data_IF_031195012194
#
_entry.id   IF_031195012194
#
_cell.length_a   1.000
_cell.length_b   1.000
_cell.length_c   1.000
_cell.angle_alpha   90.00
_cell.angle_beta   90.00
_cell.angle_gamma   90.00
#
_symmetry.space_group_name_H-M   'P 1'
#
loop_
_entity.id
_entity.type
_entity.pdbx_description
1 polymer ?
#
# COMPACT_ATOMS: atom_id res chain seq x y z
N UNK A 1 -4.40 -16.05 4.89
CA UNK A 1 -3.07 -16.50 5.07
C UNK A 1 -2.17 -15.52 5.32
N UNK A 2 -1.69 -15.30 6.29
CA UNK A 2 -0.41 -14.13 6.79
C UNK A 2 0.94 -14.18 5.73
N UNK A 3 1.01 -13.76 5.01
CA UNK A 3 3.01 -13.47 4.54
C UNK A 3 3.94 -12.55 5.52
N UNK A 4 4.66 -12.98 5.46
CA UNK A 4 5.86 -12.47 6.46
C UNK A 4 6.81 -11.75 5.33
N UNK A 5 7.26 -10.72 5.84
CA UNK A 5 8.37 -9.53 4.74
C UNK A 5 9.22 -8.35 6.22
N UNK A 6 10.11 -7.87 5.13
CA UNK A 6 11.01 -7.24 6.05
C UNK A 6 10.76 -5.82 5.37
N UNK A 7 10.94 -4.75 6.21
CA UNK A 7 11.21 -3.31 5.69
C UNK A 7 12.19 -2.97 6.53
N UNK A 8 13.23 -2.19 5.48
CA UNK A 8 13.99 -1.96 6.36
C UNK A 8 13.98 -0.10 6.46
N UNK A 9 13.71 0.48 7.17
CA UNK A 9 12.98 1.46 7.97
C UNK A 9 13.97 2.25 9.11
N UNK A 10 13.73 3.67 8.81
CA UNK A 10 15.26 4.41 9.96
C UNK A 10 14.11 3.87 11.29
N UNK A 11 14.89 4.25 12.33
CA UNK A 11 15.01 4.20 14.02
C UNK A 11 13.85 4.94 14.67
N UNK A 12 13.90 5.92 13.81
CA UNK A 12 12.87 6.91 14.27
C UNK A 12 11.38 6.52 13.95
N UNK A 13 11.08 6.40 12.14
CA UNK A 13 10.05 5.55 12.13
C UNK A 13 9.50 4.50 12.86
N UNK A 14 10.90 3.29 13.22
CA UNK A 14 9.97 2.37 13.92
C UNK A 14 9.57 2.54 15.19
N UNK A 15 10.57 3.27 16.38
CA UNK A 15 10.01 3.74 17.47
C UNK A 15 8.93 4.16 17.79
N UNK A 16 8.41 5.11 16.24
CA UNK A 16 7.01 6.03 16.13
C UNK A 16 6.14 4.56 16.27
N UNK A 17 6.00 3.69 15.29
CA UNK A 17 5.31 2.99 15.02
C UNK A 17 4.85 1.96 16.59
N UNK A 18 6.02 1.66 16.79
CA UNK A 18 5.98 0.82 18.28
C UNK A 18 5.36 2.03 19.76
N UNK A 19 5.52 3.09 19.74
CA UNK A 19 4.94 3.61 20.61
C UNK A 19 3.73 4.29 20.42
N UNK A 20 2.79 4.38 19.00
CA UNK A 20 1.85 4.54 18.61
C UNK A 20 1.23 3.38 19.11
N UNK A 21 1.58 2.78 18.61
CA UNK A 21 1.09 0.99 18.59
C UNK A 21 0.29 0.47 20.08
N UNK A 22 1.49 0.76 20.93
CA UNK A 22 1.25 1.25 22.50
C UNK A 22 0.46 1.95 23.10
N UNK A 23 0.35 2.85 22.41
CA UNK A 23 -0.61 4.12 23.34
C UNK A 23 -1.98 3.91 22.90
N UNK A 24 -2.41 3.13 21.59
CA UNK A 24 -4.13 3.16 21.15
C UNK A 24 -3.89 1.42 21.24
N UNK A 25 -3.09 0.61 22.08
CA UNK A 25 -3.39 -0.40 22.51
C UNK A 25 -4.05 -1.84 21.90
N UNK A 26 -3.43 -1.23 20.09
CA UNK A 26 -2.96 -2.12 19.19
C UNK A 26 -2.05 -2.87 18.51
N UNK A 27 -2.25 -4.20 17.85
CA UNK A 27 -1.18 -4.75 17.88
C UNK A 27 -0.23 -3.96 16.67
N UNK A 28 1.16 -3.71 16.30
CA UNK A 28 2.10 -3.40 15.53
C UNK A 28 1.40 -3.34 14.04
N UNK A 29 1.54 -4.69 13.95
CA UNK A 29 0.66 -5.42 12.65
C UNK A 29 -0.59 -4.49 12.46
N UNK A 30 -1.59 -4.23 13.21
CA UNK A 30 -2.64 -3.97 12.71
C UNK A 30 -2.66 -2.43 12.72
N UNK A 31 -2.13 -1.68 13.01
CA UNK A 31 -1.00 -0.53 12.72
C UNK A 31 -0.25 -0.56 11.27
N UNK A 32 0.33 -1.18 11.30
CA UNK A 32 0.97 -0.90 10.23
C UNK A 32 0.30 -1.53 9.06
N UNK A 33 -1.07 -2.47 9.13
CA UNK A 33 -1.87 -2.65 7.84
C UNK A 33 -2.98 -1.71 7.62
N UNK A 34 -3.21 -0.80 8.44
CA UNK A 34 -4.11 0.58 8.28
C UNK A 34 -3.75 1.95 7.53
N UNK A 35 -2.02 1.94 8.18
CA UNK A 35 -0.85 2.89 7.02
C UNK A 35 -0.90 2.20 5.58
N UNK A 36 -0.74 1.15 5.48
CA UNK A 36 -0.70 0.94 4.15
C UNK A 36 -1.47 0.98 3.36
N UNK A 37 -2.63 0.55 3.80
CA UNK A 37 -4.09 0.79 3.03
C UNK A 37 -4.47 2.14 2.96
N UNK A 38 -4.27 3.19 4.33
CA UNK A 38 -4.31 4.41 3.61
C UNK A 38 -3.51 5.36 2.80
N UNK A 39 -2.39 4.68 2.65
CA UNK A 39 -1.52 4.72 1.62
C UNK A 39 -1.83 4.27 0.12
N UNK A 40 -2.25 3.28 -0.10
CA UNK A 40 -2.65 2.67 -1.13
C UNK A 40 -4.10 3.61 -1.85
N UNK A 41 -4.70 4.05 -1.08
CA UNK A 41 -6.20 4.67 -0.99
C UNK A 41 -5.86 6.24 -1.54
N UNK A 42 -4.48 6.81 -0.84
CA UNK A 42 -4.44 8.53 -0.79
C UNK A 42 -3.74 8.88 -1.24
N UNK A 43 -2.59 8.19 -1.56
CA UNK A 43 -1.54 8.85 -2.22
C UNK A 43 -1.28 9.25 -3.62
N UNK A 44 -1.04 10.00 -3.96
CA UNK A 44 -1.38 10.63 -5.53
C UNK A 44 -0.40 9.86 -6.05
N UNK A 45 -1.13 9.06 -7.39
CA UNK A 45 -0.64 8.35 -8.47
C UNK A 45 0.16 8.93 -9.17
N UNK A 46 1.86 9.31 -8.92
CA UNK A 46 2.38 9.43 -9.87
C UNK A 46 2.83 8.07 -11.08
N UNK A 47 2.63 7.66 -11.87
CA UNK A 47 3.19 6.97 -12.64
C UNK A 47 4.02 7.02 -13.64
N UNK A 48 5.14 5.80 -12.66
CA UNK A 48 6.69 5.86 -12.82
C UNK A 48 7.25 4.48 -13.48
N UNK A 49 6.21 3.60 -14.14
CA UNK A 49 6.28 2.65 -14.77
C UNK A 49 7.58 2.36 -15.40
N UNK A 50 7.84 3.42 -16.13
CA UNK A 50 9.44 3.45 -16.95
C UNK A 50 10.68 3.38 -16.13
N UNK A 51 10.61 4.30 -14.62
CA UNK A 51 11.92 4.05 -13.69
C UNK A 51 12.19 2.96 -13.00
N UNK A 52 13.24 3.09 -12.65
CA UNK A 52 13.40 2.42 -11.49
C UNK A 52 12.99 2.21 -10.10
N UNK A 53 13.35 1.20 -9.21
CA UNK A 53 12.50 1.64 -7.88
C UNK A 53 13.36 2.48 -6.75
N UNK A 54 12.68 3.56 -6.78
CA UNK A 54 13.32 4.20 -5.52
C UNK A 54 13.21 3.81 -3.71
N UNK A 55 14.53 3.75 -3.48
CA UNK A 55 14.78 3.28 -2.36
C UNK A 55 14.66 4.62 -1.55
N UNK A 56 15.16 4.22 -0.22
CA UNK A 56 15.24 5.19 0.79
C UNK A 56 16.61 5.56 0.57
N UNK A 57 17.15 6.86 1.10
CA UNK A 57 18.18 7.33 0.79
C UNK A 57 19.72 6.37 1.69
N UNK A 58 20.65 6.41 1.14
CA UNK A 58 21.89 5.18 1.63
C UNK A 58 21.74 6.77 3.32
N UNK A 59 21.98 5.46 4.30
CA UNK A 59 22.49 6.03 5.59
C UNK A 59 23.04 5.35 6.34
N UNK A 60 23.79 5.67 7.58
CA UNK A 60 24.78 4.66 8.44
C UNK A 60 23.39 3.59 8.75
N UNK A 61 24.56 2.34 8.69
CA UNK A 61 23.26 1.23 9.15
C UNK A 61 23.47 1.06 10.63
N UNK A 62 23.34 1.80 11.54
CA UNK A 62 23.19 2.31 13.00
C UNK A 62 21.95 2.67 12.91
N UNK A 63 21.14 3.36 12.07
CA UNK A 63 19.91 4.19 11.90
C UNK A 63 19.00 3.22 11.46
N UNK A 64 19.23 2.35 11.17
CA UNK A 64 18.69 1.38 10.46
C UNK A 64 17.92 0.32 10.89
N UNK A 65 16.55 0.04 11.09
CA UNK A 65 15.95 -1.20 11.62
C UNK A 65 15.66 -2.38 10.63
N UNK A 66 15.56 -3.34 10.62
CA UNK A 66 15.22 -4.41 9.67
C UNK A 66 14.01 -4.64 10.33
N UNK A 67 13.11 -4.37 10.17
CA UNK A 67 11.39 -4.48 10.69
C UNK A 67 10.62 -5.57 9.83
N UNK A 68 10.46 -6.69 10.66
CA UNK A 68 9.71 -8.03 10.60
C UNK A 68 8.67 -7.81 10.78
N UNK A 69 7.65 -8.25 9.36
CA UNK A 69 6.55 -7.52 8.91
C UNK A 69 5.66 -9.11 9.01
N UNK A 70 4.26 -9.13 9.40
CA UNK A 70 3.58 -10.18 9.11
C UNK A 70 2.02 -9.57 8.29
N UNK A 71 1.81 -9.62 7.00
CA UNK A 71 0.72 -8.50 6.71
C UNK A 71 -0.25 -9.65 6.37
N UNK A 72 -1.58 -9.47 5.92
CA UNK A 72 -2.30 -9.66 5.19
C UNK A 72 -2.38 -10.14 4.02
N UNK A 73 -2.62 -11.55 3.09
CA UNK A 73 -2.37 -11.50 1.44
C UNK A 73 -2.67 -10.45 0.85
N UNK A 74 -4.05 -9.31 1.17
CA UNK A 74 -4.29 -8.36 0.21
C UNK A 74 -3.31 -7.26 0.56
N UNK A 75 -3.10 -6.57 1.68
CA UNK A 75 -1.99 -5.92 2.05
C UNK A 75 -0.54 -6.19 1.63
N UNK A 76 -0.22 -6.73 1.78
CA UNK A 76 1.10 -7.38 1.20
C UNK A 76 0.99 -7.13 -0.50
N UNK A 77 -0.01 -7.72 -1.11
CA UNK A 77 -0.12 -7.53 -2.67
C UNK A 77 -0.15 -6.43 -2.86
N UNK A 78 -0.93 -5.76 -2.29
CA UNK A 78 -1.52 -3.90 -2.37
C UNK A 78 -0.05 -3.19 -2.22
N UNK A 79 0.53 -3.65 -1.57
CA UNK A 79 2.10 -3.32 -1.34
C UNK A 79 3.19 -3.46 -2.37
N UNK A 80 2.57 -4.27 -3.22
CA UNK A 80 3.39 -5.05 -3.84
C UNK A 80 3.14 -4.17 -5.76
N UNK A 81 1.79 -4.44 -5.65
CA UNK A 81 1.49 -3.02 -6.92
C UNK A 81 1.64 -1.37 -6.58
N UNK A 82 2.00 -1.42 -5.66
CA UNK A 82 2.06 0.10 -5.77
C UNK A 82 3.70 0.48 -5.63
N UNK A 83 4.54 -0.87 -5.23
CA UNK A 83 6.25 -1.20 -6.08
C UNK A 83 6.29 -1.12 -7.29
N UNK A 84 5.18 -2.03 -7.80
CA UNK A 84 5.23 -2.11 -8.94
C UNK A 84 4.70 -0.76 -10.85
N UNK A 85 3.73 -0.25 -10.17
CA UNK A 85 3.30 1.11 -10.06
C UNK A 85 4.16 2.41 -10.03
N UNK A 86 4.04 2.67 -9.08
CA UNK A 86 4.64 3.82 -8.41
C UNK A 86 6.43 4.05 -8.19
N UNK A 87 7.13 2.78 -8.08
CA UNK A 87 8.38 2.20 -8.30
C UNK A 87 8.75 2.97 -6.81
N UNK A 88 8.23 2.58 -5.91
CA UNK A 88 8.49 3.41 -4.28
C UNK A 88 8.61 1.81 -3.77
N UNK A 89 9.60 1.59 -2.71
CA UNK A 89 10.13 0.40 -1.76
C UNK A 89 8.85 0.20 -0.76
N UNK A 90 8.35 -1.13 -0.23
CA UNK A 90 8.08 -1.21 1.01
C UNK A 90 8.18 -0.30 1.91
N UNK A 91 9.30 -0.33 2.36
CA UNK A 91 10.22 0.29 3.47
C UNK A 91 9.98 1.87 3.25
N UNK A 92 9.78 2.61 1.91
CA UNK A 92 9.73 3.71 1.51
C UNK A 92 7.93 4.29 1.68
N UNK A 93 7.14 3.96 1.13
CA UNK A 93 5.83 3.55 1.74
C UNK A 93 5.21 3.38 2.84
N UNK A 94 6.10 2.66 3.59
CA UNK A 94 5.81 2.63 5.43
C UNK A 94 6.35 3.65 6.11
N UNK A 95 7.49 4.22 5.80
CA UNK A 95 7.87 5.53 6.07
C UNK A 95 7.33 7.04 5.92
N UNK A 96 6.84 6.60 4.33
CA UNK A 96 5.86 8.37 3.84
C UNK A 96 4.44 8.04 4.59
N UNK A 97 4.03 6.60 4.78
CA UNK A 97 2.69 6.63 5.34
C UNK A 97 2.74 7.21 7.13
N UNK A 98 3.84 6.93 7.73
CA UNK A 98 3.88 7.35 9.07
C UNK A 98 4.07 8.61 8.87
N UNK A 99 4.71 9.34 8.14
CA UNK A 99 5.26 10.42 8.26
C UNK A 99 3.48 11.57 7.56
N UNK A 100 3.28 11.03 7.00
CA UNK A 100 1.96 11.70 5.76
C UNK A 100 0.49 11.57 7.04
N UNK A 101 0.56 10.29 7.27
CA UNK A 101 -1.07 9.46 7.40
C UNK A 101 -0.87 9.01 9.35
N UNK A 102 0.15 8.78 9.98
CA UNK A 102 0.10 8.75 11.12
C UNK A 102 -0.97 9.11 11.94
N UNK A 103 -1.60 10.45 11.95
CA UNK A 103 -2.81 11.23 12.61
C UNK A 103 -3.83 10.53 11.88
N UNK A 104 -4.65 10.03 10.97
CA UNK A 104 -5.28 9.48 10.32
C UNK A 104 -5.48 8.31 10.71
N UNK A 105 -4.57 7.50 10.57
CA UNK A 105 -4.49 6.21 10.77
C UNK A 105 -5.21 5.74 12.36
N UNK A 106 -4.03 6.77 13.08
CA UNK A 106 -4.89 6.64 14.97
C UNK A 106 -6.20 7.28 14.86
N UNK A 107 -6.81 8.32 14.26
CA UNK A 107 -8.40 8.69 14.20
C UNK A 107 -9.14 7.55 13.95
N UNK A 108 -8.87 6.79 13.10
CA UNK A 108 -9.33 5.35 12.11
C UNK A 108 -9.04 4.12 13.66
N UNK A 109 -7.80 3.64 14.05
CA UNK A 109 -8.20 3.29 15.02
C UNK A 109 -8.84 3.21 16.11
N UNK A 110 -8.92 4.35 16.73
CA UNK A 110 -9.61 4.68 18.04
C UNK A 110 -11.11 5.15 17.31
N UNK A 111 -11.67 5.79 16.31
CA UNK A 111 -12.97 5.77 16.29
C UNK A 111 -13.69 4.54 16.04
N UNK A 112 -13.24 3.32 15.55
CA UNK A 112 -13.77 2.19 14.70
C UNK A 112 -13.92 0.97 15.71
N UNK A 113 -14.40 0.30 16.01
CA UNK A 113 -14.70 -1.00 16.56
C UNK A 113 -14.92 -1.95 14.88
N UNK A 114 -15.40 -1.05 13.98
CA UNK A 114 -15.53 -1.78 12.74
C UNK A 114 -14.71 -1.13 11.33
N UNK A 115 -13.35 -1.52 12.04
CA UNK A 115 -12.60 -1.74 10.98
C UNK A 115 -12.44 -2.34 9.50
N UNK A 116 -13.62 -3.26 9.54
CA UNK A 116 -14.64 -4.19 8.24
C UNK A 116 -14.36 -3.28 7.09
N UNK A 117 -14.69 -1.93 7.35
CA UNK A 117 -15.55 -1.44 5.96
C UNK A 117 -14.65 -0.84 5.05
N UNK A 118 -13.35 -0.82 5.44
CA UNK A 118 -11.90 -0.08 4.23
C UNK A 118 -12.11 -1.48 3.61
N UNK A 119 -12.51 -1.10 2.06
CA UNK A 119 -12.46 -2.00 1.28
C UNK A 119 -11.44 -1.71 0.67
N UNK A 120 -10.52 -3.32 0.92
CA UNK A 120 -9.28 -3.56 0.13
C UNK A 120 -9.39 -3.96 -1.36
N UNK A 121 -10.81 -3.00 -2.59
CA UNK A 121 -10.86 -3.37 -3.24
C UNK A 121 -10.61 -2.14 -3.92
N UNK A 122 -9.29 -2.07 -5.14
CA UNK A 122 -9.11 -1.77 -5.95
C UNK A 122 -8.85 -2.64 -7.21
N UNK A 123 -8.89 -2.53 -8.83
CA UNK A 123 -8.69 -3.11 -9.70
C UNK A 123 -8.01 -1.97 -10.74
N UNK A 124 -6.28 -2.91 -10.93
CA UNK A 124 -5.79 -2.53 -11.98
C UNK A 124 -6.12 -3.04 -13.22
N UNK A 125 -6.63 -1.97 -14.21
CA UNK A 125 -6.65 -2.25 -15.82
C UNK A 125 -5.23 -1.76 -16.21
N UNK A 126 -5.11 -2.83 -17.28
CA UNK A 126 -3.97 -2.42 -18.52
C UNK A 126 -4.59 -2.60 -19.87
N UNK A 127 -3.89 -1.38 -20.56
CA UNK A 127 -4.60 -1.64 -21.83
C UNK A 127 -3.25 -1.84 -22.84
N UNK A 128 -2.59 -2.84 -23.00
CA UNK A 128 -1.67 -2.72 -24.08
C UNK A 128 -1.76 -2.19 -25.72
N UNK A 129 -1.10 -1.40 -26.47
CA UNK A 129 -1.59 -1.23 -27.50
C UNK A 129 -0.01 -1.72 -28.56
N UNK A 130 0.28 -1.46 -29.42
CA UNK A 130 1.66 -1.76 -30.20
C UNK A 130 2.52 -0.32 -29.61
N UNK A 131 2.20 0.86 -29.47
CA UNK A 131 2.67 2.08 -28.99
C UNK A 131 3.15 1.93 -27.58
N UNK A 132 1.45 1.95 -26.86
CA UNK A 132 1.13 2.28 -25.29
C UNK A 132 0.79 1.75 -24.59
N UNK A 133 1.27 0.93 -23.45
CA UNK A 133 0.69 0.35 -22.23
C UNK A 133 0.25 1.82 -20.91
N UNK A 134 -0.99 1.22 -20.87
CA UNK A 134 -1.62 2.61 -19.93
C UNK A 134 -2.15 1.61 -18.88
N UNK A 135 -2.34 1.74 -17.80
CA UNK A 135 -2.74 1.28 -16.49
C UNK A 135 -3.31 2.15 -15.80
N UNK A 136 -4.43 1.86 -15.36
CA UNK A 136 -5.41 2.68 -14.40
C UNK A 136 -6.03 1.58 -13.44
N UNK A 137 -5.62 2.48 -12.32
CA UNK A 137 -5.92 2.19 -11.04
C UNK A 137 -7.31 2.81 -10.57
N UNK A 138 -8.33 1.45 -10.15
CA UNK A 138 -9.30 1.95 -9.32
C UNK A 138 -9.89 1.85 -8.28
N UNK A 139 -9.74 2.80 -6.99
CA UNK A 139 -10.08 2.30 -5.61
C UNK A 139 -11.45 1.80 -5.49
N UNK A 140 -12.04 1.48 -6.00
CA UNK A 140 -13.43 1.08 -6.08
C UNK A 140 -13.80 -0.18 -7.38
N UNK A 141 -14.35 -0.95 -7.00
CA UNK A 141 -14.78 -1.60 -8.80
C UNK A 141 -15.54 -0.63 -9.56
N UNK A 142 -14.79 0.07 -10.68
CA UNK A 142 -15.89 0.58 -11.45
C UNK A 142 -16.73 0.09 -11.81
N UNK A 143 -18.11 1.12 -11.80
CA UNK A 143 -19.21 0.67 -12.53
C UNK A 143 -19.14 -0.24 -13.63
N UNK A 144 -19.80 -0.95 -13.70
CA UNK A 144 -19.80 -1.99 -15.33
C UNK A 144 -19.92 -0.72 -16.46
N UNK A 145 -20.63 0.84 -16.09
CA UNK A 145 -20.61 1.60 -17.32
C UNK A 145 -19.17 2.33 -17.40
N UNK A 146 -18.31 2.19 -16.41
CA UNK A 146 -17.16 3.19 -16.53
C UNK A 146 -16.23 2.13 -16.98
N UNK A 147 -16.28 0.73 -17.43
CA UNK A 147 -15.24 0.04 -17.83
C UNK A 147 -14.99 0.26 -19.60
N UNK A 148 -14.10 0.15 -20.26
CA UNK A 148 -13.64 0.66 -21.26
C UNK A 148 -14.60 -0.78 -22.23
N UNK A 149 -15.03 -0.85 -23.02
CA UNK A 149 -15.83 -1.49 -23.68
C UNK A 149 -15.59 -2.77 -23.87
N UNK A 150 -14.52 -2.82 -24.34
CA UNK A 150 -13.58 -4.33 -24.18
C UNK A 150 -13.41 -5.20 -23.21
N UNK A 151 -13.91 -4.52 -21.71
CA UNK A 151 -13.85 -5.51 -21.01
C UNK A 151 -15.26 -6.21 -20.33
N UNK A 152 -16.15 -5.88 -21.27
CA UNK A 152 -17.68 -6.30 -21.13
C UNK A 152 -17.29 -7.60 -22.25
N UNK A 153 -16.98 -8.09 -22.62
CA UNK A 153 -16.43 -9.81 -23.46
C UNK A 153 -16.00 -11.07 -22.32
N UNK A 154 -16.22 -11.16 -21.44
CA UNK A 154 -15.85 -12.61 -20.70
C UNK A 154 -16.07 -13.54 -22.06
N UNK A 155 -15.06 -13.45 -22.87
CA UNK A 155 -14.81 -14.58 -23.79
C UNK A 155 -14.91 -15.73 -22.98
N UNK A 156 -15.94 -16.60 -23.13
CA UNK A 156 -16.39 -18.20 -22.72
C UNK A 156 -15.72 -18.78 -23.19
N UNK A 157 -14.54 -19.27 -22.95
CA UNK A 157 -13.81 -20.22 -23.07
C UNK A 157 -14.46 -21.64 -22.79
N UNK A 158 -15.38 -22.13 -23.80
CA UNK A 158 -15.88 -23.53 -23.47
C UNK A 158 -14.66 -24.34 -24.27
#
# INVERSE_FOLDING_TARGET
MLIETTANIDKGTYETIKSTAKVLRVSVRRLVSVLLKIVVREMPFDYRIYRTVEYQADRPKEDWVCFHLRLSGAVYESGHDMRKLMKYSLSFLLCYAVRVYLKKAVEILTEDENLVSYPDIYCISAIHTKEISTFTVFHTPPEEKDLPRHFTHRDEYT
#
